data_IF_166636377296
#
_entry.id   IF_166636377296
#
_cell.length_a   1.000
_cell.length_b   1.000
_cell.length_c   1.000
_cell.angle_alpha   90.00
_cell.angle_beta   90.00
_cell.angle_gamma   90.00
#
_symmetry.space_group_name_H-M   'P 1'
#
loop_
_entity.id
_entity.type
_entity.pdbx_description
1 polymer ?
#
# COMPACT_ATOMS: atom_id res chain seq x y z
N UNK A 1 17.92 38.25 -16.60
CA UNK A 1 18.63 37.05 -15.89
C UNK A 1 17.24 36.27 -15.48
N UNK A 2 16.59 35.95 -16.04
CA UNK A 2 15.76 34.95 -15.74
C UNK A 2 15.82 33.42 -15.89
N UNK A 3 16.71 33.13 -15.98
CA UNK A 3 16.91 31.52 -16.83
C UNK A 3 17.43 30.65 -15.62
N UNK A 4 18.22 30.82 -14.76
CA UNK A 4 18.13 29.98 -13.62
C UNK A 4 17.03 29.98 -12.63
N UNK A 5 16.21 30.44 -12.49
CA UNK A 5 14.80 30.19 -11.64
C UNK A 5 14.10 28.78 -12.26
N UNK A 6 13.62 29.50 -13.40
CA UNK A 6 12.93 27.84 -14.30
C UNK A 6 13.65 26.46 -14.11
N UNK A 7 15.07 26.50 -14.53
CA UNK A 7 15.73 25.42 -14.25
C UNK A 7 15.99 24.91 -12.86
N UNK A 8 16.12 25.62 -11.57
CA UNK A 8 15.82 25.08 -10.57
C UNK A 8 14.78 24.45 -10.35
N UNK A 9 13.26 25.13 -10.64
CA UNK A 9 12.45 24.56 -10.49
C UNK A 9 11.78 23.66 -10.73
N UNK A 10 12.60 23.28 -12.58
CA UNK A 10 12.46 21.79 -13.33
C UNK A 10 13.08 20.67 -12.58
N UNK A 11 13.94 20.84 -11.75
CA UNK A 11 15.19 19.72 -11.39
C UNK A 11 14.72 19.38 -10.37
N UNK A 12 13.69 20.56 -9.18
CA UNK A 12 13.34 20.29 -7.99
C UNK A 12 12.03 19.06 -7.86
N UNK A 13 11.35 19.79 -9.07
CA UNK A 13 9.87 18.57 -9.32
C UNK A 13 10.37 17.46 -9.70
N UNK A 14 11.52 17.62 -10.72
CA UNK A 14 11.98 16.24 -11.32
C UNK A 14 12.46 15.14 -9.96
N UNK A 15 12.98 16.13 -8.95
CA UNK A 15 13.80 15.26 -7.99
C UNK A 15 12.62 14.41 -7.32
N UNK A 16 11.36 15.61 -6.61
CA UNK A 16 10.21 14.55 -6.52
C UNK A 16 9.71 13.51 -6.81
N UNK A 17 9.46 13.64 -8.26
CA UNK A 17 8.87 12.84 -8.76
C UNK A 17 9.43 11.27 -8.62
N UNK A 18 11.28 11.28 -8.66
CA UNK A 18 11.82 10.33 -8.93
C UNK A 18 11.71 9.74 -7.68
N UNK A 19 11.71 11.05 -6.33
CA UNK A 19 11.86 9.94 -5.46
C UNK A 19 10.15 9.52 -4.94
N UNK A 20 9.14 9.76 -5.35
CA UNK A 20 7.69 9.19 -5.13
C UNK A 20 7.96 7.95 -6.34
N UNK A 21 8.65 7.78 -7.12
CA UNK A 21 8.75 6.49 -8.10
C UNK A 21 9.66 5.76 -6.99
N UNK A 22 10.82 6.19 -6.71
CA UNK A 22 11.48 5.28 -5.62
C UNK A 22 10.64 4.64 -4.22
N UNK A 23 9.83 5.55 -3.81
CA UNK A 23 8.89 4.92 -2.75
C UNK A 23 8.29 3.91 -3.09
N UNK A 24 7.75 3.94 -4.31
CA UNK A 24 6.37 3.31 -4.94
C UNK A 24 6.91 1.71 -5.33
N UNK A 25 8.24 2.06 -6.18
CA UNK A 25 9.06 0.58 -6.55
C UNK A 25 9.83 -0.26 -5.33
N UNK A 26 9.87 0.53 -4.41
CA UNK A 26 10.12 0.00 -2.97
C UNK A 26 9.28 -1.13 -2.18
N UNK A 27 7.87 -0.41 -2.04
CA UNK A 27 6.51 -0.80 -1.81
C UNK A 27 6.52 -2.11 -2.81
N UNK A 28 6.33 -2.19 -4.16
CA UNK A 28 5.40 -2.83 -5.13
C UNK A 28 6.86 -4.15 -5.10
N UNK A 29 8.48 -4.15 -4.69
CA UNK A 29 9.04 -4.99 -4.69
C UNK A 29 8.87 -5.28 -3.36
N UNK A 30 8.44 -5.66 -2.37
CA UNK A 30 7.99 -5.95 -0.79
C UNK A 30 6.68 -6.55 -0.87
N UNK A 31 5.95 -6.23 -1.72
CA UNK A 31 4.45 -6.85 -2.64
C UNK A 31 4.93 -8.13 -3.57
N UNK A 32 5.91 -8.07 -4.24
CA UNK A 32 6.06 -8.92 -4.61
C UNK A 32 6.51 -9.81 -3.94
N UNK A 33 7.93 -9.81 -3.75
CA UNK A 33 8.66 -10.72 -2.61
C UNK A 33 8.02 -11.59 -2.18
N UNK A 34 6.97 -10.60 -0.62
CA UNK A 34 5.68 -11.30 0.09
C UNK A 34 5.07 -12.28 -0.81
N UNK A 35 4.51 -11.81 -2.04
CA UNK A 35 3.52 -12.84 -2.82
C UNK A 35 4.61 -14.28 -3.59
N UNK A 36 5.81 -13.79 -3.85
CA UNK A 36 6.86 -14.87 -3.92
C UNK A 36 7.22 -16.09 -3.14
N UNK A 37 6.61 -15.86 -1.97
CA UNK A 37 7.65 -16.44 -0.79
C UNK A 37 7.24 -17.93 -0.97
N UNK A 38 5.90 -18.23 -1.04
CA UNK A 38 5.32 -19.70 -0.96
C UNK A 38 5.57 -19.82 -1.83
N UNK A 39 5.42 -19.56 -4.04
CA UNK A 39 5.29 -20.01 -5.12
C UNK A 39 6.03 -18.91 -5.92
N UNK A 40 7.21 -18.92 -6.43
CA UNK A 40 8.11 -17.69 -6.97
C UNK A 40 7.17 -17.97 -8.50
N UNK A 41 6.75 -18.93 -8.92
CA UNK A 41 6.44 -19.07 -10.60
C UNK A 41 5.07 -18.35 -10.51
N UNK A 42 5.00 -17.32 -11.33
CA UNK A 42 3.84 -16.77 -11.49
C UNK A 42 2.32 -17.58 -12.19
N UNK A 43 3.06 -18.34 -12.73
CA UNK A 43 2.34 -19.52 -13.53
C UNK A 43 1.13 -19.88 -12.32
N UNK A 44 1.71 -20.29 -11.23
CA UNK A 44 1.00 -21.17 -10.20
C UNK A 44 0.53 -20.55 -8.96
N UNK A 45 0.98 -18.77 -9.42
CA UNK A 45 0.33 -18.02 -8.25
C UNK A 45 0.09 -17.14 -8.79
N UNK A 46 -1.27 -16.91 -8.54
CA UNK A 46 -2.20 -15.62 -8.77
C UNK A 46 -1.91 -14.58 -8.62
N UNK A 47 -1.86 -14.75 -6.55
CA UNK A 47 -1.42 -13.58 -6.46
C UNK A 47 0.16 -12.77 -6.51
N UNK A 48 1.02 -13.43 -6.73
CA UNK A 48 2.00 -13.24 -7.36
C UNK A 48 2.16 -12.49 -8.80
N UNK A 49 1.46 -13.29 -9.80
CA UNK A 49 1.00 -12.71 -11.23
C UNK A 49 0.02 -11.69 -11.01
N UNK A 50 -0.80 -11.13 -9.96
CA UNK A 50 -1.34 -10.11 -10.64
C UNK A 50 -0.86 -8.76 -9.74
N UNK A 51 0.42 -9.28 -8.49
CA UNK A 51 1.28 -8.30 -7.77
C UNK A 51 2.37 -7.50 -8.89
N UNK A 52 2.69 -8.52 -10.01
CA UNK A 52 3.93 -8.44 -11.21
C UNK A 52 2.95 -7.38 -12.11
N UNK A 53 1.80 -7.85 -12.54
CA UNK A 53 0.87 -6.99 -13.44
C UNK A 53 0.48 -5.49 -12.96
N UNK A 54 0.52 -5.37 -11.86
CA UNK A 54 0.39 -3.95 -11.17
C UNK A 54 1.94 -2.80 -10.97
N UNK A 55 2.99 -4.02 -10.79
CA UNK A 55 4.37 -3.23 -10.65
C UNK A 55 4.61 -2.95 -12.43
N UNK A 56 3.80 -3.81 -13.60
CA UNK A 56 3.82 -3.26 -14.70
C UNK A 56 2.98 -1.92 -15.11
N UNK A 57 2.14 -1.59 -14.49
CA UNK A 57 1.24 -0.88 -14.77
C UNK A 57 1.40 0.43 -14.20
N UNK A 58 2.57 0.16 -13.15
CA UNK A 58 3.09 1.50 -12.41
C UNK A 58 4.32 1.29 -13.25
N UNK A 59 4.96 0.88 -14.26
CA UNK A 59 6.37 1.11 -15.03
C UNK A 59 7.44 0.47 -14.19
N UNK A 60 7.46 -0.39 -13.47
CA UNK A 60 8.34 -0.98 -12.84
C UNK A 60 9.38 -1.72 -13.81
N UNK A 61 10.46 -1.24 -13.51
CA UNK A 61 11.26 -2.33 -14.86
C UNK A 61 11.22 -3.74 -14.36
N UNK A 62 11.42 -4.70 -15.51
CA UNK A 62 11.40 -5.81 -15.38
C UNK A 62 12.73 -6.47 -14.27
N UNK A 63 14.03 -5.78 -14.68
CA UNK A 63 14.76 -6.25 -13.59
C UNK A 63 14.69 -6.02 -12.34
N UNK A 64 13.86 -5.11 -12.01
CA UNK A 64 13.15 -4.89 -10.59
C UNK A 64 12.30 -5.79 -10.04
N UNK A 65 11.67 -6.40 -10.89
CA UNK A 65 10.44 -7.32 -10.17
C UNK A 65 11.34 -8.82 -10.57
N UNK A 66 12.34 -9.07 -11.53
CA UNK A 66 13.08 -10.18 -11.04
C UNK A 66 13.86 -10.57 -9.98
N UNK A 67 14.28 -9.49 -9.56
CA UNK A 67 14.89 -8.91 -8.09
C UNK A 67 14.58 -9.82 -7.16
N UNK A 68 12.80 -8.63 -6.94
CA UNK A 68 11.91 -8.84 -5.97
C UNK A 68 12.14 -10.55 -5.66
N UNK A 69 11.04 -11.00 -7.07
CA UNK A 69 11.25 -12.55 -7.23
C UNK A 69 12.30 -13.22 -5.98
N UNK A 70 13.26 -12.70 -6.88
CA UNK A 70 14.78 -13.81 -6.91
C UNK A 70 15.19 -13.27 -4.92
N UNK A 71 14.78 -11.79 -4.32
CA UNK A 71 15.16 -11.73 -2.81
C UNK A 71 13.74 -12.45 -1.94
N UNK A 72 12.41 -13.41 -2.55
CA UNK A 72 11.80 -14.17 -1.96
C UNK A 72 12.26 -14.90 -0.85
N UNK A 73 13.00 -15.99 -1.44
CA UNK A 73 13.70 -16.65 -0.99
C UNK A 73 15.14 -16.34 0.06
N UNK A 74 15.32 -15.23 -0.09
CA UNK A 74 16.31 -14.49 0.91
C UNK A 74 15.69 -13.54 2.27
N UNK A 75 14.40 -12.86 2.00
CA UNK A 75 14.06 -12.04 2.76
C UNK A 75 13.53 -12.69 3.87
N UNK A 76 14.30 -12.39 4.95
CA UNK A 76 14.04 -13.16 6.65
C UNK A 76 12.58 -12.79 6.06
N UNK A 77 11.70 -13.55 7.69
CA UNK A 77 10.59 -13.61 8.63
C UNK A 77 10.06 -11.99 8.05
N UNK A 78 9.22 -11.88 6.80
CA UNK A 78 8.74 -10.75 6.60
C UNK A 78 6.73 -11.41 6.61
N UNK A 79 6.12 -10.59 7.35
CA UNK A 79 5.03 -11.39 7.47
C UNK A 79 4.44 -9.84 6.80
N UNK A 80 2.87 -10.94 5.62
CA UNK A 80 2.03 -10.05 5.58
C UNK A 80 1.09 -9.78 6.43
N UNK A 81 0.22 -8.31 6.99
CA UNK A 81 -0.71 -8.26 7.61
C UNK A 81 -1.80 -7.39 7.01
N UNK A 82 -2.87 -7.95 6.91
CA UNK A 82 -4.26 -7.05 6.66
C UNK A 82 -4.99 -6.40 7.97
N UNK A 83 -4.85 -5.22 8.36
CA UNK A 83 -5.26 -4.46 9.30
C UNK A 83 -6.90 -3.90 8.82
N UNK A 84 -7.70 -3.84 9.56
CA UNK A 84 -9.14 -3.55 9.52
C UNK A 84 -9.34 -1.84 10.31
N UNK A 85 -9.79 -1.14 9.45
CA UNK A 85 -10.22 -0.04 10.56
C UNK A 85 -11.48 0.73 9.89
N UNK A 86 -12.62 0.57 10.88
CA UNK A 86 -13.49 1.92 10.45
C UNK A 86 -13.52 3.09 10.60
N UNK A 87 -13.89 3.88 9.89
CA UNK A 87 -13.29 5.50 9.46
C UNK A 87 -14.63 6.36 9.36
N UNK A 88 -14.39 7.05 9.65
CA UNK A 88 -15.85 8.17 10.03
C UNK A 88 -16.64 7.83 8.82
N UNK A 89 -18.08 8.24 9.63
CA UNK A 89 -19.35 7.33 8.95
C UNK A 89 -19.78 5.70 8.39
N UNK A 90 -18.87 5.17 9.05
CA UNK A 90 -18.48 3.29 9.03
C UNK A 90 -17.81 3.00 7.62
N UNK A 91 -17.37 3.93 6.87
CA UNK A 91 -16.65 4.11 6.00
C UNK A 91 -15.16 2.97 6.39
N UNK A 92 -15.68 1.40 5.85
CA UNK A 92 -14.20 0.58 5.39
C UNK A 92 -13.19 0.80 5.22
N UNK A 93 -12.15 0.66 6.00
CA UNK A 93 -10.75 0.58 5.18
C UNK A 93 -9.92 -0.76 5.75
N UNK A 94 -8.93 -1.20 5.17
CA UNK A 94 -8.38 -2.36 5.05
C UNK A 94 -7.02 -1.26 4.55
N UNK A 95 -5.69 -2.15 5.44
CA UNK A 95 -4.18 -1.52 5.14
C UNK A 95 -3.59 -2.57 5.33
N UNK A 96 -2.73 -3.05 3.97
CA UNK A 96 -1.85 -4.23 3.96
C UNK A 96 -0.86 -3.79 4.19
N UNK A 97 -0.29 -4.78 4.77
CA UNK A 97 1.45 -4.01 5.92
C UNK A 97 2.08 -5.29 5.07
N UNK A 98 3.50 -5.16 4.96
CA UNK A 98 4.60 -6.07 5.05
C UNK A 98 5.54 -5.76 5.82
N UNK A 99 6.23 -6.39 6.86
CA UNK A 99 6.79 -6.09 7.91
C UNK A 99 7.54 -7.29 8.43
N UNK A 100 8.91 -7.17 9.11
CA UNK A 100 10.02 -7.88 9.61
C UNK A 100 9.49 -8.28 11.36
N UNK A 101 8.81 -6.91 11.54
CA UNK A 101 8.17 -6.81 12.88
C UNK A 101 7.02 -6.53 13.10
N UNK A 102 5.88 -7.13 13.36
CA UNK A 102 4.22 -7.26 13.44
C UNK A 102 4.00 -5.72 14.74
N UNK A 103 4.47 -6.20 15.82
CA UNK A 103 4.43 -5.43 17.05
C UNK A 103 5.00 -3.73 16.85
N UNK A 104 5.95 -3.60 16.01
CA UNK A 104 6.69 -2.46 15.71
C UNK A 104 5.38 -1.90 15.00
N UNK A 105 5.09 -2.53 13.48
CA UNK A 105 4.18 -1.66 12.54
C UNK A 105 2.75 -1.75 12.99
N UNK A 106 2.55 -2.43 14.09
CA UNK A 106 0.33 -2.42 14.74
C UNK A 106 1.06 -1.32 15.62
N UNK A 107 2.16 -1.23 16.05
CA UNK A 107 2.03 0.00 17.05
C UNK A 107 1.75 1.22 16.58
N UNK A 108 2.81 1.73 15.70
CA UNK A 108 2.94 2.84 14.74
C UNK A 108 1.86 2.94 13.97
N UNK A 109 1.33 2.44 13.21
CA UNK A 109 0.28 2.57 12.74
C UNK A 109 -1.16 3.01 13.76
N UNK A 110 -1.35 2.19 15.00
CA UNK A 110 -2.20 2.32 15.67
C UNK A 110 -1.99 3.42 16.16
N UNK A 111 -0.61 4.31 16.39
CA UNK A 111 -0.54 5.42 17.01
C UNK A 111 -1.08 6.62 15.85
N UNK A 112 -0.93 6.47 14.58
CA UNK A 112 -1.54 6.74 13.58
C UNK A 112 -3.16 6.98 13.30
N UNK A 113 -3.36 6.04 13.89
CA UNK A 113 -4.94 6.27 13.75
C UNK A 113 -5.31 6.59 14.92
N UNK A 114 -5.13 6.65 16.04
CA UNK A 114 -5.18 7.13 17.21
C UNK A 114 -5.35 8.72 16.95
N UNK A 115 -4.34 9.36 16.08
CA UNK A 115 -4.63 10.92 15.80
C UNK A 115 -5.55 11.17 15.14
N UNK A 116 -6.64 10.36 14.13
CA UNK A 116 -7.63 10.64 13.69
C UNK A 116 -8.23 9.92 14.56
N UNK A 117 -8.40 9.83 15.42
CA UNK A 117 -9.36 9.15 16.28
C UNK A 117 -10.23 7.61 16.05
N UNK A 118 -9.43 7.00 15.67
CA UNK A 118 -9.90 5.92 14.83
C UNK A 118 -8.86 4.65 15.56
N UNK A 119 -9.28 3.28 15.27
CA UNK A 119 -8.91 2.55 16.07
C UNK A 119 -8.76 0.70 14.60
N UNK A 120 -7.47 0.11 15.14
CA UNK A 120 -7.70 -1.17 14.40
C UNK A 120 -8.99 -1.91 15.37
N UNK A 121 -9.91 -2.59 14.14
CA UNK A 121 -11.12 -2.97 14.16
C UNK A 121 -10.43 -4.83 14.28
N UNK A 122 -11.30 -5.19 15.03
CA UNK A 122 -11.22 -6.96 15.49
C UNK A 122 -11.23 -7.66 13.43
N UNK A 123 -10.01 -8.53 13.71
CA UNK A 123 -10.15 -9.20 12.48
C UNK A 123 -11.39 -9.91 12.08
N UNK A 124 -11.45 -9.81 10.50
CA UNK A 124 -12.50 -9.72 9.64
C UNK A 124 -13.97 -9.61 9.84
N UNK A 125 -13.42 -8.60 10.69
CA UNK A 125 -14.99 -7.52 10.99
C UNK A 125 -15.28 -7.13 9.68
N UNK A 126 -14.41 -5.95 8.70
CA UNK A 126 -14.89 -5.45 7.32
C UNK A 126 -14.09 -6.48 6.43
N UNK A 127 -13.39 -7.03 6.54
CA UNK A 127 -12.62 -7.99 4.77
C UNK A 127 -13.60 -8.67 4.07
N UNK A 128 -15.01 -8.98 4.69
CA UNK A 128 -16.42 -9.46 4.18
C UNK A 128 -16.88 -8.48 3.50
N UNK A 129 -16.58 -7.29 3.20
CA UNK A 129 -17.21 -6.13 2.83
C UNK A 129 -16.76 -5.59 1.53
N UNK A 130 -15.16 -6.47 1.36
CA UNK A 130 -14.39 -6.18 0.30
C UNK A 130 -14.18 -7.66 -0.63
N UNK A 131 -14.26 -7.57 -2.20
CA UNK A 131 -13.53 -8.76 -2.93
C UNK A 131 -12.39 -8.40 -3.21
N UNK A 132 -11.56 -9.08 -2.98
CA UNK A 132 -9.86 -9.77 -3.03
C UNK A 132 -9.86 -10.09 -4.74
N UNK A 133 -9.45 -8.66 -5.12
CA UNK A 133 -9.17 -9.30 -7.13
C UNK A 133 -7.40 -9.24 -7.29
N UNK A 134 -6.76 -9.84 -7.11
CA UNK A 134 -5.80 -10.50 -7.24
C UNK A 134 -5.09 -10.09 -5.87
N UNK A 135 -4.18 -8.93 -5.96
CA UNK A 135 -3.58 -8.15 -4.52
C UNK A 135 -4.10 -7.23 -4.18
N UNK A 136 -5.03 -6.80 -5.00
CA UNK A 136 -6.31 -5.40 -4.51
C UNK A 136 -7.24 -5.59 -4.05
N UNK A 137 -7.60 -5.20 -3.19
CA UNK A 137 -9.35 -5.33 -2.36
C UNK A 137 -10.39 -4.41 -3.40
N UNK A 138 -11.38 -4.33 -3.25
CA UNK A 138 -12.28 -3.45 -3.98
C UNK A 138 -13.85 -3.86 -3.18
N UNK A 139 -14.17 -2.86 -2.45
CA UNK A 139 -15.28 -2.70 -1.87
C UNK A 139 -16.86 -3.45 -2.48
N UNK A 140 -17.23 -4.17 -2.26
CA UNK A 140 -18.64 -4.52 -2.29
C UNK A 140 -19.26 -3.55 -2.67
N UNK A 141 -19.74 -3.27 -1.30
CA UNK A 141 -20.49 -2.16 -1.04
C UNK A 141 -19.87 -0.65 -1.27
N UNK A 142 -19.58 0.12 -2.05
CA UNK A 142 -19.21 1.65 -1.88
C UNK A 142 -19.99 2.36 -0.49
N UNK A 143 -19.32 3.05 0.18
CA UNK A 143 -20.08 4.16 1.29
C UNK A 143 -20.51 5.42 0.35
N UNK A 144 -21.91 5.72 0.03
CA UNK A 144 -21.87 7.12 -0.01
C UNK A 144 -21.99 8.00 1.58
N UNK A 145 -20.75 8.68 1.65
CA UNK A 145 -20.24 9.69 2.76
C UNK A 145 -19.85 11.21 2.65
N UNK A 146 -19.92 12.08 3.76
CA UNK A 146 -20.02 13.16 3.21
C UNK A 146 -18.45 13.42 2.91
N UNK A 147 -18.47 14.55 2.21
CA UNK A 147 -17.15 15.36 1.82
C UNK A 147 -15.96 15.31 2.91
N UNK A 148 -16.39 15.38 4.12
CA UNK A 148 -15.79 15.55 5.28
C UNK A 148 -14.96 14.29 5.75
N UNK A 149 -15.89 13.45 5.43
CA UNK A 149 -15.65 11.97 5.96
C UNK A 149 -14.44 11.20 4.77
N UNK A 150 -14.67 11.96 3.56
CA UNK A 150 -13.71 11.55 2.38
C UNK A 150 -12.51 12.41 2.89
N UNK A 151 -12.52 13.28 2.76
CA UNK A 151 -11.34 14.13 3.58
C UNK A 151 -10.68 13.83 4.26
N UNK A 152 -11.12 13.07 5.63
CA UNK A 152 -10.79 12.23 6.77
C UNK A 152 -9.68 11.03 6.41
N UNK A 153 -10.81 10.76 5.22
CA UNK A 153 -10.14 9.34 4.92
C UNK A 153 -8.65 9.23 3.91
N UNK A 154 -8.68 10.46 3.41
CA UNK A 154 -7.39 10.33 2.29
C UNK A 154 -6.31 11.34 2.95
N UNK A 155 -7.26 12.27 4.05
CA UNK A 155 -5.43 12.52 5.27
C UNK A 155 -4.75 11.37 5.98
N UNK A 156 -5.70 10.36 6.61
CA UNK A 156 -5.07 9.44 7.05
C UNK A 156 -4.49 8.75 6.16
N UNK A 157 -5.09 8.10 4.93
CA UNK A 157 -4.56 7.04 4.07
C UNK A 157 -3.12 7.71 3.25
N UNK A 158 -2.70 9.40 2.91
CA UNK A 158 -1.71 10.06 2.66
C UNK A 158 -0.86 9.73 3.45
N UNK A 159 -0.85 9.92 5.25
CA UNK A 159 -0.35 9.72 6.52
C UNK A 159 0.51 8.33 6.37
N UNK A 160 -0.63 7.49 5.80
CA UNK A 160 0.02 6.04 6.60
C UNK A 160 0.78 5.20 4.96
N UNK A 161 0.29 5.88 3.76
CA UNK A 161 1.10 5.68 2.70
C UNK A 161 2.87 6.33 3.00
N UNK A 162 2.90 7.57 3.65
CA UNK A 162 4.55 7.23 3.84
C UNK A 162 5.20 6.46 4.33
N UNK A 163 4.58 5.31 5.15
CA UNK A 163 4.93 3.97 5.59
C UNK A 163 5.85 3.03 5.00
N UNK A 164 6.73 2.57 5.04
CA UNK A 164 7.58 1.81 4.32
C UNK A 164 7.48 0.49 4.23
N UNK A 165 6.24 -0.11 4.81
CA UNK A 165 5.34 -1.29 5.40
C UNK A 165 4.21 -0.82 5.08
N UNK A 166 3.38 -0.12 5.04
CA UNK A 166 2.15 -0.01 4.30
C UNK A 166 1.91 -0.37 2.74
N UNK A 167 2.05 -1.61 1.89
CA UNK A 167 2.04 -1.95 0.95
C UNK A 167 0.54 -1.79 0.35
N UNK A 168 -0.65 -1.73 0.48
CA UNK A 168 -1.99 -1.00 0.03
C UNK A 168 -2.73 -0.81 1.03
N UNK A 169 -3.63 0.37 0.22
CA UNK A 169 -4.60 0.80 1.02
C UNK A 169 -6.17 1.40 0.25
N UNK A 170 -7.33 0.32 0.73
CA UNK A 170 -8.39 0.04 0.34
C UNK A 170 -9.35 0.61 1.02
N UNK A 171 -10.42 1.41 0.47
CA UNK A 171 -11.85 2.26 1.58
C UNK A 171 -13.33 1.66 0.92
N UNK A 172 -13.54 1.69 1.14
CA UNK A 172 -15.15 1.72 1.08
C UNK A 172 -15.81 2.66 0.57
N UNK A 173 -15.00 4.00 1.04
CA UNK A 173 -15.36 5.57 0.04
C UNK A 173 -16.09 5.30 -1.48
N UNK A 174 -16.82 5.77 -1.91
CA UNK A 174 -17.59 5.97 -2.99
C UNK A 174 -16.98 7.49 -3.82
#
# INVERSE_FOLDING_TARGET
>A
MSGHSKWKQIKHKKALADQGRGELFSKLSKAISAAAKDNPDPKFNSTLRSTIEQARRQNMPQANIERAIERAGEAGDQEELLLEVYGPEGIGILVGVVTDNRNRSVAEIRAILKDHGLKIADPGSLTWAFEKAGCEYKARFPSQSSVEAREAVAALAAQLKQRNDVVGLYSSCA
#
